data_IF_496746737317
#
_entry.id   IF_496746737317
#
_cell.length_a   1.000
_cell.length_b   1.000
_cell.length_c   1.000
_cell.angle_alpha   90.00
_cell.angle_beta   90.00
_cell.angle_gamma   90.00
#
_symmetry.space_group_name_H-M   'P 1'
#
loop_
_entity.id
_entity.type
_entity.pdbx_description
1 polymer ?
#
# COMPACT_ATOMS: atom_id res chain seq x y z
N UNK A 1 -75.71 11.23 -4.77
CA UNK A 1 -74.45 11.98 -6.09
C UNK A 1 -73.38 11.70 -5.63
N UNK A 2 -72.03 10.99 -5.87
CA UNK A 2 -71.11 10.99 -6.19
C UNK A 2 -69.91 12.21 -5.91
N UNK A 3 -68.70 11.98 -5.91
CA UNK A 3 -68.10 10.87 -6.05
C UNK A 3 -66.34 11.10 -5.32
N UNK A 4 -65.79 9.70 -5.14
CA UNK A 4 -64.00 10.10 -4.68
C UNK A 4 -63.44 11.47 -5.13
N UNK A 5 -62.08 11.35 -4.26
CA UNK A 5 -60.91 11.02 -4.67
C UNK A 5 -59.59 11.80 -3.66
N UNK A 6 -58.63 10.52 -3.24
CA UNK A 6 -57.63 10.76 -2.73
C UNK A 6 -56.87 10.89 -3.83
N UNK A 7 -55.20 11.31 -3.55
CA UNK A 7 -54.29 11.67 -4.11
C UNK A 7 -53.30 12.33 -3.26
N UNK A 8 -51.73 11.27 -2.89
CA UNK A 8 -50.79 11.58 -2.42
C UNK A 8 -49.63 12.70 -3.14
N UNK A 9 -48.69 13.24 -1.95
CA UNK A 9 -47.20 13.83 -2.46
C UNK A 9 -47.24 14.84 -1.74
N UNK A 10 -46.35 14.50 -1.37
CA UNK A 10 -44.56 14.40 -0.61
C UNK A 10 -43.84 15.26 -1.61
N UNK A 11 -42.75 16.43 -1.49
CA UNK A 11 -41.74 17.18 -2.40
C UNK A 11 -40.95 17.27 -0.73
N UNK A 12 -39.76 16.36 -0.48
CA UNK A 12 -38.39 16.74 0.23
C UNK A 12 -38.00 17.13 -0.48
N UNK A 13 -37.03 19.04 -0.27
CA UNK A 13 -36.34 19.60 -0.68
C UNK A 13 -34.84 19.17 -0.07
N UNK A 14 -34.68 17.73 -0.14
CA UNK A 14 -33.40 16.96 0.75
C UNK A 14 -32.08 18.21 -0.35
N UNK A 15 -31.89 18.91 0.44
CA UNK A 15 -30.30 19.82 -0.79
C UNK A 15 -29.51 18.09 -0.86
N UNK A 16 -29.77 17.82 -2.13
CA UNK A 16 -28.42 16.83 -2.82
C UNK A 16 -26.97 17.54 -2.82
N UNK A 17 -26.48 17.58 -1.60
CA UNK A 17 -25.05 17.53 -1.63
C UNK A 17 -25.00 16.19 -3.39
N UNK A 18 -24.64 16.92 -4.05
CA UNK A 18 -24.07 15.74 -5.32
C UNK A 18 -22.09 16.08 -4.50
N UNK A 19 -22.11 14.56 -4.05
CA UNK A 19 -20.91 14.38 -3.50
C UNK A 19 -20.12 14.07 -5.34
N UNK A 20 -19.60 14.77 -5.74
CA UNK A 20 -18.48 14.65 -7.05
C UNK A 20 -17.52 13.42 -6.55
N UNK A 21 -18.45 12.29 -7.62
CA UNK A 21 -17.69 11.02 -7.74
C UNK A 21 -16.34 11.58 -8.15
N UNK A 22 -15.74 12.35 -7.30
CA UNK A 22 -14.15 12.30 -8.01
C UNK A 22 -13.19 11.13 -8.09
N UNK A 23 -12.85 10.76 -9.61
CA UNK A 23 -12.35 9.60 -10.20
C UNK A 23 -11.19 9.58 -9.15
N UNK A 24 -11.46 8.64 -8.07
CA UNK A 24 -10.56 8.06 -7.33
C UNK A 24 -9.56 6.82 -8.21
N UNK A 25 -8.93 7.56 -9.07
CA UNK A 25 -7.50 6.48 -9.32
C UNK A 25 -6.78 5.97 -8.45
N UNK A 26 -6.54 4.70 -8.27
CA UNK A 26 -5.64 4.46 -6.89
C UNK A 26 -4.43 5.05 -7.36
N UNK A 27 -3.76 4.85 -6.31
CA UNK A 27 -1.94 5.89 -6.70
C UNK A 27 -1.11 4.47 -7.64
N UNK A 28 -1.48 3.50 -7.17
CA UNK A 28 -1.04 2.14 -7.99
C UNK A 28 -1.13 2.36 -9.68
N UNK A 29 -2.33 2.79 -9.93
CA UNK A 29 -2.59 2.61 -11.11
C UNK A 29 -2.14 3.94 -12.08
N UNK A 30 -1.94 5.03 -11.23
CA UNK A 30 -1.14 6.12 -11.88
C UNK A 30 0.00 5.84 -11.90
N UNK A 31 0.64 5.42 -10.88
CA UNK A 31 2.31 4.51 -11.38
C UNK A 31 1.92 3.87 -12.62
N UNK A 32 1.23 3.24 -12.49
CA UNK A 32 1.11 2.16 -13.80
C UNK A 32 1.06 2.87 -15.17
N UNK A 33 0.28 4.13 -15.15
CA UNK A 33 -0.28 4.93 -16.34
C UNK A 33 1.42 5.56 -16.88
N UNK A 34 2.13 6.25 -15.52
CA UNK A 34 3.12 6.87 -15.64
C UNK A 34 4.08 6.07 -16.78
N UNK A 35 4.42 4.76 -15.99
CA UNK A 35 5.81 3.41 -16.36
C UNK A 35 5.00 3.08 -17.55
N UNK A 36 3.94 3.37 -18.21
CA UNK A 36 3.77 2.92 -19.29
C UNK A 36 3.97 3.98 -20.54
N UNK A 37 4.18 5.25 -20.35
CA UNK A 37 4.09 6.50 -20.97
C UNK A 37 6.28 6.44 -21.02
N UNK A 38 7.37 6.41 -19.65
CA UNK A 38 7.90 6.54 -19.64
C UNK A 38 8.76 5.59 -18.86
N UNK A 39 8.94 4.45 -19.26
CA UNK A 39 9.29 3.18 -18.32
C UNK A 39 10.78 3.04 -18.54
N UNK A 40 11.27 3.23 -19.62
CA UNK A 40 12.64 3.39 -19.59
C UNK A 40 13.36 5.06 -19.27
N UNK A 41 12.82 5.05 -18.78
CA UNK A 41 13.54 6.48 -17.69
C UNK A 41 14.05 6.15 -16.69
N UNK A 42 15.28 6.82 -16.17
CA UNK A 42 16.06 6.59 -14.94
C UNK A 42 14.52 7.41 -13.81
N UNK A 43 14.38 6.37 -13.27
CA UNK A 43 13.25 6.52 -11.68
C UNK A 43 14.25 6.86 -10.42
N UNK A 44 15.23 5.75 -10.68
CA UNK A 44 16.20 5.91 -9.27
C UNK A 44 17.83 6.20 -9.54
N UNK A 45 18.32 7.37 -9.47
CA UNK A 45 19.74 7.50 -9.71
C UNK A 45 20.68 7.46 -8.50
N UNK A 46 21.41 6.23 -8.02
CA UNK A 46 22.27 5.94 -7.42
C UNK A 46 23.93 6.14 -7.62
N UNK A 47 24.69 7.18 -6.84
CA UNK A 47 25.51 7.57 -7.35
C UNK A 47 26.61 7.36 -5.95
N UNK A 48 27.53 6.00 -6.56
CA UNK A 48 28.20 5.70 -5.45
C UNK A 48 29.70 6.62 -4.88
N UNK A 49 30.03 6.69 -3.28
CA UNK A 49 30.46 7.93 -3.32
C UNK A 49 32.26 7.69 -2.64
N UNK A 50 32.21 6.73 -2.80
CA UNK A 50 33.87 6.15 -3.41
C UNK A 50 34.40 6.77 -4.63
N UNK A 51 33.45 5.72 -5.70
CA UNK A 51 34.52 6.40 -6.95
C UNK A 51 33.72 7.19 -8.23
N UNK A 52 32.17 7.32 -7.73
CA UNK A 52 31.63 8.74 -7.93
C UNK A 52 30.69 8.00 -9.55
N UNK A 53 30.99 6.49 -9.46
CA UNK A 53 29.92 5.79 -10.31
C UNK A 53 28.49 6.01 -10.18
N UNK A 54 27.77 5.88 -11.31
CA UNK A 54 26.47 5.96 -11.60
C UNK A 54 25.78 5.20 -12.01
N UNK A 55 25.14 4.70 -10.96
CA UNK A 55 23.67 3.10 -11.48
C UNK A 55 22.68 4.01 -11.42
N UNK A 56 21.58 3.49 -12.50
CA UNK A 56 20.05 3.81 -12.07
C UNK A 56 19.23 2.45 -12.82
N UNK A 57 18.01 3.10 -11.81
CA UNK A 57 17.21 1.68 -12.32
C UNK A 57 15.59 2.82 -12.99
N UNK A 58 15.21 2.18 -14.20
CA UNK A 58 14.06 3.08 -14.48
C UNK A 58 12.69 2.18 -14.05
N UNK A 59 11.62 3.20 -14.78
CA UNK A 59 10.64 3.40 -14.31
C UNK A 59 9.25 1.84 -14.24
N UNK A 60 10.38 1.73 -15.31
CA UNK A 60 9.96 0.04 -15.69
C UNK A 60 10.30 -0.98 -15.27
N UNK A 61 11.64 -1.23 -14.53
CA UNK A 61 12.11 -2.23 -13.53
C UNK A 61 11.24 -2.15 -12.35
N UNK A 62 11.23 -1.23 -11.71
CA UNK A 62 10.47 -0.74 -10.45
C UNK A 62 9.35 -1.59 -10.40
N UNK A 63 8.26 -1.07 -11.90
CA UNK A 63 6.72 -1.60 -12.02
C UNK A 63 7.09 -2.95 -12.47
N UNK A 64 7.95 -4.09 -12.94
CA UNK A 64 8.12 -4.94 -12.65
C UNK A 64 8.28 -6.00 -11.90
N UNK A 65 9.59 -5.29 -10.91
CA UNK A 65 9.90 -6.14 -9.69
C UNK A 65 8.87 -5.83 -8.68
N UNK A 66 7.80 -4.85 -8.51
CA UNK A 66 6.95 -4.42 -7.83
C UNK A 66 5.68 -5.56 -7.87
N UNK A 67 5.56 -6.07 -9.14
CA UNK A 67 4.42 -6.43 -9.71
C UNK A 67 5.07 -8.17 -8.94
N UNK A 68 5.67 -8.40 -9.32
CA UNK A 68 6.57 -9.76 -8.74
C UNK A 68 6.31 -10.04 -7.10
N UNK A 69 7.23 -8.93 -6.55
CA UNK A 69 6.82 -8.91 -5.39
C UNK A 69 5.61 -9.19 -4.64
N UNK A 70 4.58 -8.38 -4.86
CA UNK A 70 2.90 -7.67 -4.32
C UNK A 70 2.53 -9.84 -4.86
N UNK A 71 2.87 -10.38 -6.21
CA UNK A 71 2.53 -11.57 -6.36
C UNK A 71 2.76 -12.48 -5.30
N UNK A 72 4.65 -12.63 -4.95
CA UNK A 72 4.66 -13.53 -3.99
C UNK A 72 4.38 -12.85 -2.55
N UNK A 73 4.06 -11.78 -2.15
CA UNK A 73 3.13 -11.65 -0.93
C UNK A 73 1.75 -12.23 -0.84
N UNK A 74 1.17 -12.06 -1.67
CA UNK A 74 -0.14 -12.49 -2.14
C UNK A 74 0.01 -14.15 -2.03
N UNK A 75 0.13 -14.42 -2.87
CA UNK A 75 0.36 -16.08 -3.05
C UNK A 75 0.88 -17.03 -1.97
N UNK A 76 1.83 -16.22 -1.25
CA UNK A 76 2.92 -17.06 -0.04
C UNK A 76 2.10 -16.93 1.27
N UNK A 77 2.03 -15.24 1.33
CA UNK A 77 2.11 -15.21 2.39
C UNK A 77 0.86 -14.58 3.33
N UNK A 78 -0.07 -13.56 2.45
CA UNK A 78 -1.27 -12.68 2.60
C UNK A 78 -0.84 -11.97 4.03
N UNK A 79 0.35 -11.21 4.04
CA UNK A 79 0.24 -10.51 5.33
C UNK A 79 -1.21 -9.34 5.36
N UNK A 80 -1.01 -9.21 6.47
CA UNK A 80 -1.93 -8.38 7.31
C UNK A 80 -1.27 -6.85 6.99
N UNK A 81 0.14 -7.07 7.54
CA UNK A 81 0.85 -6.00 7.43
C UNK A 81 2.16 -6.19 7.19
N UNK A 82 3.01 -5.26 6.42
CA UNK A 82 4.63 -5.33 6.11
C UNK A 82 5.49 -4.86 6.68
N UNK A 83 6.53 -5.48 7.36
CA UNK A 83 7.47 -4.39 7.94
C UNK A 83 8.70 -4.61 6.74
N UNK A 84 9.17 -3.31 6.53
CA UNK A 84 10.25 -2.90 5.26
C UNK A 84 11.34 -2.44 6.20
N UNK A 85 12.16 -3.77 6.05
CA UNK A 85 13.85 -3.47 6.48
C UNK A 85 14.42 -3.82 5.13
N UNK A 86 15.28 -2.76 4.02
CA UNK A 86 15.98 -3.42 3.43
C UNK A 86 17.22 -2.55 3.37
N UNK A 87 17.88 -2.18 4.86
CA UNK A 87 18.85 -1.61 5.34
C UNK A 87 19.22 -0.17 4.95
N UNK A 88 18.60 0.48 4.59
CA UNK A 88 18.86 2.08 3.51
C UNK A 88 19.07 1.79 2.07
N UNK A 89 18.60 -0.03 1.16
CA UNK A 89 19.07 0.36 -0.29
C UNK A 89 17.48 0.86 -0.31
N UNK A 90 17.45 1.93 -1.19
CA UNK A 90 16.75 2.65 -1.39
C UNK A 90 15.60 2.00 -2.77
N UNK A 91 16.66 1.16 -3.78
CA UNK A 91 15.40 0.83 -4.66
C UNK A 91 14.79 -0.40 -4.17
N UNK A 92 15.65 -1.46 -3.24
CA UNK A 92 14.48 -2.40 -2.83
C UNK A 92 13.39 -1.62 -1.73
N UNK A 93 13.81 -0.68 -0.93
CA UNK A 93 12.42 -0.30 -0.52
C UNK A 93 11.59 0.38 -1.11
N UNK A 94 11.57 1.10 -2.30
CA UNK A 94 11.04 1.49 -3.48
C UNK A 94 10.33 0.47 -3.52
N UNK A 95 10.42 -0.93 -4.70
CA UNK A 95 10.34 -1.77 -4.65
C UNK A 95 8.90 -2.77 -3.81
N UNK A 96 9.54 -2.69 -2.70
CA UNK A 96 9.11 -3.32 -1.21
C UNK A 96 7.60 -2.26 -0.89
N UNK A 97 7.71 -0.59 -0.96
CA UNK A 97 6.60 0.17 -0.93
C UNK A 97 5.56 -0.18 -2.11
N UNK A 98 5.84 -0.45 -3.32
CA UNK A 98 5.19 -0.14 -4.22
C UNK A 98 4.72 -1.92 -4.32
N UNK A 99 5.50 -2.84 -3.93
CA UNK A 99 4.37 -3.87 -3.70
C UNK A 99 3.19 -4.27 -2.83
N UNK A 100 3.54 -3.42 -1.79
CA UNK A 100 2.64 -3.04 -0.49
C UNK A 100 1.13 -2.34 -0.92
N UNK A 101 1.15 -1.35 -1.71
CA UNK A 101 0.74 -0.43 -2.28
C UNK A 101 -0.33 -0.70 -3.32
N UNK A 102 0.29 -1.76 -3.57
CA UNK A 102 -0.48 -2.86 -4.98
C UNK A 102 -1.55 -3.74 -4.18
N UNK A 103 -0.96 -4.02 -3.62
CA UNK A 103 -1.86 -5.11 -2.24
C UNK A 103 -2.95 -4.82 -1.63
N UNK A 104 -2.95 -3.10 -1.51
CA UNK A 104 -4.07 -2.36 -0.76
C UNK A 104 -3.56 -2.82 1.14
N UNK A 105 -2.14 -3.34 0.95
CA UNK A 105 -1.59 -4.11 3.02
C UNK A 105 -1.07 -2.30 3.40
N UNK A 106 -1.28 -2.32 4.22
CA UNK A 106 -0.71 -1.86 5.33
C UNK A 106 1.19 -1.77 5.40
N UNK A 107 2.28 -1.10 5.08
CA UNK A 107 3.79 -1.28 5.76
C UNK A 107 4.55 -0.37 6.56
N UNK A 108 5.00 -0.75 7.38
CA UNK A 108 5.76 -0.18 8.50
C UNK A 108 7.11 0.04 7.64
N UNK A 109 7.97 1.15 7.40
CA UNK A 109 8.98 1.23 7.24
C UNK A 109 10.51 1.31 8.16
N UNK A 110 11.50 0.38 8.58
CA UNK A 110 12.00 0.25 9.73
C UNK A 110 13.48 1.22 9.53
N UNK A 111 13.69 2.28 9.99
CA UNK A 111 14.57 2.77 10.40
C UNK A 111 16.19 1.71 10.33
N UNK A 112 17.04 2.19 9.54
CA UNK A 112 18.38 0.88 9.61
C UNK A 112 19.08 1.57 10.83
N UNK A 113 18.99 2.74 11.23
CA UNK A 113 18.92 2.64 12.94
C UNK A 113 18.76 2.02 14.19
N UNK A 114 17.62 1.60 13.82
CA UNK A 114 16.54 0.87 15.02
C UNK A 114 16.57 -0.54 14.32
N UNK A 115 17.16 -0.94 13.44
CA UNK A 115 17.23 -2.48 12.95
C UNK A 115 18.03 -3.30 14.42
N UNK A 116 18.95 -2.90 14.71
CA UNK A 116 20.22 -3.23 15.45
C UNK A 116 19.99 -3.11 16.61
N UNK A 117 18.65 -2.44 17.21
CA UNK A 117 17.96 -2.20 19.11
C UNK A 117 17.61 -3.51 18.83
N UNK A 118 18.04 -4.15 19.90
CA UNK A 118 17.20 -5.16 20.38
C UNK A 118 16.38 -4.94 21.19
N UNK A 119 14.77 -6.04 21.04
CA UNK A 119 13.87 -5.96 21.48
C UNK A 119 12.71 -4.63 20.71
N UNK A 120 13.17 -3.53 19.84
CA UNK A 120 12.71 -2.43 19.30
C UNK A 120 11.21 -3.09 18.26
N UNK A 121 11.81 -3.71 17.15
CA UNK A 121 11.21 -4.38 16.07
C UNK A 121 9.99 -5.60 17.04
N UNK A 122 10.37 -5.98 17.54
CA UNK A 122 9.22 -7.11 18.46
C UNK A 122 8.80 -6.20 19.73
N UNK A 123 8.71 -4.99 19.87
CA UNK A 123 7.71 -3.67 20.36
C UNK A 123 6.83 -3.92 19.67
N UNK A 124 7.00 -2.98 18.38
CA UNK A 124 6.43 -2.75 17.23
C UNK A 124 5.20 -3.76 16.66
N UNK A 125 5.68 -5.34 16.58
CA UNK A 125 5.07 -6.24 16.11
C UNK A 125 4.02 -6.65 17.08
N UNK A 126 4.55 -6.37 18.52
CA UNK A 126 3.75 -6.36 19.74
C UNK A 126 2.39 -5.64 19.42
N UNK A 127 2.89 -4.34 19.60
CA UNK A 127 1.50 -3.43 19.20
C UNK A 127 0.85 -3.43 17.95
N UNK A 128 1.20 -3.89 16.75
CA UNK A 128 0.57 -4.53 15.29
C UNK A 128 -0.52 -5.72 16.23
N UNK A 129 0.14 -6.34 16.77
CA UNK A 129 -0.70 -7.47 17.07
C UNK A 129 -1.75 -6.84 17.83
N UNK A 130 -1.63 -6.12 19.02
CA UNK A 130 -2.47 -5.51 20.24
C UNK A 130 -3.70 -5.21 19.54
N UNK A 131 -3.36 -4.35 18.50
CA UNK A 131 -4.02 -3.34 17.52
C UNK A 131 -5.40 -4.42 16.90
N UNK A 132 -5.09 -5.61 16.33
CA UNK A 132 -5.81 -6.50 15.95
C UNK A 132 -6.67 -6.97 17.40
N UNK A 133 -6.47 -7.63 18.18
CA UNK A 133 -7.14 -8.02 18.94
C UNK A 133 -8.37 -7.17 19.98
N UNK A 134 -7.78 -5.87 19.85
CA UNK A 134 -9.03 -4.71 20.16
C UNK A 134 -10.09 -4.41 19.08
N UNK A 135 -9.68 -4.79 17.89
CA UNK A 135 -10.62 -4.53 16.88
C UNK A 135 -11.44 -5.81 16.77
N UNK A 136 -10.81 -7.07 16.88
CA UNK A 136 -11.37 -8.46 16.66
C UNK A 136 -12.95 -8.47 17.89
N UNK A 137 -13.72 -8.19 17.35
CA UNK A 137 -15.03 -9.01 17.44
C UNK A 137 -15.40 -9.21 16.10
N UNK A 138 -15.78 -10.40 15.33
CA UNK A 138 -15.45 -11.22 14.09
C UNK A 138 -14.43 -11.65 13.75
N UNK A 139 -14.38 -13.10 13.61
CA UNK A 139 -13.88 -14.30 12.79
C UNK A 139 -12.13 -14.09 12.72
N UNK A 140 -12.18 -15.51 13.01
CA UNK A 140 -10.46 -17.05 13.24
C UNK A 140 -10.23 -16.99 12.16
N UNK A 141 -8.73 -16.41 11.46
CA UNK A 141 -8.32 -16.50 10.44
C UNK A 141 -6.91 -16.72 10.71
N UNK A 142 -5.87 -17.48 11.12
CA UNK A 142 -3.90 -17.00 11.03
C UNK A 142 -3.69 -17.58 9.34
N UNK A 143 -2.79 -16.67 9.03
CA UNK A 143 -1.97 -16.40 9.74
C UNK A 143 -1.11 -14.86 9.37
N UNK A 144 -0.41 -14.41 10.36
CA UNK A 144 0.08 -13.01 10.64
C UNK A 144 1.66 -12.64 10.16
N UNK A 145 1.92 -13.35 8.83
CA UNK A 145 3.43 -13.58 8.42
C UNK A 145 4.07 -11.63 8.37
N UNK A 146 4.26 -11.36 9.41
CA UNK A 146 5.49 -10.04 8.86
C UNK A 146 6.60 -10.28 8.05
N UNK A 147 6.76 -10.44 6.46
CA UNK A 147 7.73 -9.90 6.18
C UNK A 147 8.53 -9.19 6.35
N UNK A 148 9.81 -9.42 6.53
CA UNK A 148 11.28 -8.23 6.55
C UNK A 148 11.92 -8.79 5.40
N UNK A 149 11.63 -7.80 3.97
CA UNK A 149 12.00 -8.05 2.96
C UNK A 149 13.46 -7.63 3.00
N UNK A 150 14.64 -8.66 3.69
CA UNK A 150 15.84 -8.44 3.99
C UNK A 150 16.91 -8.22 2.49
#
# INVERSE_FOLDING_TARGET
>A
METKKTVDKDESTKSQVKSDSSNRVSLVKRFDEICFSIGDCDAVELIDAEDGTTSSVCYFELQEHSKSLAAQLFHRYRPDYVLVDCKGWVVPEAVATLACMRLEVPFVPVSCYDQHRPGKLEQVVHLLQQQKKTKKHTSSTLPSVVVAVT
#
